data_IF_970802127517
#
_entry.id   IF_970802127517
#
_cell.length_a   1.000
_cell.length_b   1.000
_cell.length_c   1.000
_cell.angle_alpha   90.00
_cell.angle_beta   90.00
_cell.angle_gamma   90.00
#
_symmetry.space_group_name_H-M   'P 1'
#
loop_
_entity.id
_entity.type
_entity.pdbx_description
1 polymer ?
#
# COMPACT_ATOMS: atom_id res chain seq x y z
N UNK A 1 -14.16 -18.89 -20.19
CA UNK A 1 -13.30 -18.50 -21.44
C UNK A 1 -12.73 -17.40 -21.96
N UNK A 2 -12.18 -16.56 -21.82
CA UNK A 2 -12.02 -15.24 -21.86
C UNK A 2 -11.95 -14.74 -23.23
N UNK A 3 -12.99 -14.11 -23.85
CA UNK A 3 -13.01 -13.45 -25.16
C UNK A 3 -12.38 -12.15 -25.34
N UNK A 4 -10.95 -11.83 -25.03
CA UNK A 4 -9.61 -10.89 -24.79
C UNK A 4 -9.73 -10.70 -26.65
N UNK A 5 -9.18 -11.88 -27.08
CA UNK A 5 -8.58 -11.26 -29.06
C UNK A 5 -9.83 -10.88 -29.55
N UNK A 6 -10.90 -10.40 -29.81
CA UNK A 6 -11.93 -9.91 -30.56
C UNK A 6 -12.01 -8.70 -29.81
N UNK A 7 -11.04 -7.81 -29.08
CA UNK A 7 -11.73 -6.42 -28.30
C UNK A 7 -9.87 -5.44 -28.38
N UNK A 8 -8.87 -6.21 -28.64
CA UNK A 8 -8.07 -4.88 -28.57
C UNK A 8 -7.29 -4.90 -27.09
N UNK A 9 -8.13 -5.70 -26.30
CA UNK A 9 -6.94 -5.73 -25.24
C UNK A 9 -5.93 -5.91 -24.86
N UNK A 10 -5.19 -5.19 -24.41
CA UNK A 10 -3.54 -5.61 -23.94
C UNK A 10 -3.48 -5.75 -22.10
N UNK A 11 -3.44 -6.94 -21.88
CA UNK A 11 -2.67 -7.41 -20.79
C UNK A 11 -1.49 -7.42 -20.09
N UNK A 12 -0.92 -6.54 -20.04
CA UNK A 12 0.69 -6.92 -19.11
C UNK A 12 0.60 -6.50 -17.29
N UNK A 13 2.00 -7.42 -17.47
CA UNK A 13 1.94 -7.74 -15.65
C UNK A 13 2.91 -6.37 -15.82
N UNK A 14 2.90 -6.07 -14.41
CA UNK A 14 3.66 -5.21 -13.53
C UNK A 14 4.06 -5.50 -12.28
N UNK A 15 5.75 -6.56 -12.28
CA UNK A 15 6.22 -6.75 -10.85
C UNK A 15 6.99 -5.78 -10.45
N UNK A 16 7.63 -4.88 -11.48
CA UNK A 16 8.95 -3.70 -11.05
C UNK A 16 8.34 -2.28 -10.87
N UNK A 17 9.18 -1.81 -9.81
CA UNK A 17 8.99 -0.40 -9.34
C UNK A 17 9.96 0.42 -10.70
N UNK A 18 9.47 1.87 -10.19
CA UNK A 18 10.31 2.07 -11.19
C UNK A 18 12.16 2.65 -10.69
N UNK A 19 12.86 2.58 -11.67
CA UNK A 19 14.29 3.13 -11.45
C UNK A 19 14.28 4.58 -10.34
N UNK A 20 13.25 5.11 -9.93
CA UNK A 20 12.82 6.47 -9.04
C UNK A 20 11.68 6.43 -8.95
N UNK A 21 11.82 7.09 -7.58
CA UNK A 21 10.12 7.25 -6.87
C UNK A 21 9.62 9.31 -7.43
N UNK A 22 10.46 9.93 -7.64
CA UNK A 22 10.48 11.54 -7.98
C UNK A 22 8.87 11.66 -8.17
N UNK A 23 8.33 10.73 -9.24
CA UNK A 23 7.02 11.30 -9.64
C UNK A 23 6.27 10.33 -8.70
N UNK A 24 5.97 9.81 -7.65
CA UNK A 24 4.96 9.50 -6.30
C UNK A 24 5.28 10.25 -5.14
N UNK A 25 6.45 10.45 -5.24
CA UNK A 25 6.62 11.64 -3.98
C UNK A 25 5.87 13.29 -4.47
N UNK A 26 6.27 13.75 -6.03
CA UNK A 26 5.43 14.55 -5.99
C UNK A 26 3.97 14.73 -5.83
N UNK A 27 3.68 12.97 -6.35
CA UNK A 27 1.83 12.96 -6.09
C UNK A 27 1.39 12.58 -4.56
N UNK A 28 2.55 13.03 -3.76
CA UNK A 28 2.23 12.23 -2.13
C UNK A 28 2.04 14.13 -1.78
N UNK A 29 3.01 15.23 -2.35
CA UNK A 29 3.23 16.35 -2.40
C UNK A 29 1.78 17.11 -2.69
N UNK A 30 0.79 16.61 -3.69
CA UNK A 30 -0.19 17.00 -4.00
C UNK A 30 -1.07 16.54 -3.41
N UNK A 31 -1.33 15.79 -2.52
CA UNK A 31 -2.46 14.77 -2.37
C UNK A 31 -1.94 14.26 -1.04
N UNK A 32 -2.96 14.54 0.53
CA UNK A 32 -2.76 13.82 1.83
C UNK A 32 -3.19 12.13 1.10
N UNK A 33 -2.76 11.31 1.35
CA UNK A 33 -2.88 9.76 1.32
C UNK A 33 -3.03 9.17 2.69
N UNK A 34 -3.00 9.50 3.55
CA UNK A 34 -2.88 9.42 5.22
C UNK A 34 -3.82 8.24 5.22
N UNK A 35 -4.99 8.86 5.09
CA UNK A 35 -6.49 8.02 4.93
C UNK A 35 -6.46 6.28 4.55
N UNK A 36 -4.96 6.07 3.73
CA UNK A 36 -4.90 4.89 3.11
C UNK A 36 -4.25 3.53 4.86
N UNK A 37 -3.99 4.53 5.43
CA UNK A 37 -3.35 4.05 6.85
C UNK A 37 -4.12 3.84 7.97
N UNK A 38 -4.91 2.72 7.77
CA UNK A 38 -6.04 2.54 8.23
C UNK A 38 -5.63 1.99 10.10
N UNK A 39 -4.39 1.54 10.12
CA UNK A 39 -4.00 1.49 12.08
C UNK A 39 -2.75 2.10 12.06
N UNK A 40 -2.17 2.44 12.97
CA UNK A 40 -0.82 3.52 13.31
C UNK A 40 -0.46 2.58 14.96
N UNK A 41 0.64 1.68 15.18
CA UNK A 41 0.98 0.91 15.85
C UNK A 41 2.48 2.00 15.75
N UNK A 42 3.08 1.75 17.60
CA UNK A 42 4.51 1.05 17.87
C UNK A 42 4.75 0.10 17.50
N UNK A 43 6.31 0.65 17.86
CA UNK A 43 7.40 -1.09 17.30
C UNK A 43 6.93 -1.64 18.53
N UNK A 44 6.63 -1.86 19.81
CA UNK A 44 6.84 -2.80 20.93
C UNK A 44 5.23 -3.93 20.35
N UNK A 45 4.23 -2.97 19.68
CA UNK A 45 3.10 -3.90 19.05
C UNK A 45 3.02 -4.54 17.43
N UNK A 46 4.06 -4.42 17.25
CA UNK A 46 4.51 -4.92 15.73
C UNK A 46 4.13 -5.88 15.28
N UNK A 47 3.76 -7.20 16.38
CA UNK A 47 3.28 -8.59 16.27
C UNK A 47 1.66 -8.39 16.16
N UNK A 48 1.40 -7.38 17.35
CA UNK A 48 -0.31 -7.37 17.01
C UNK A 48 -0.58 -6.56 15.37
N UNK A 49 -0.06 -5.96 14.87
CA UNK A 49 -0.28 -5.15 13.53
C UNK A 49 0.03 -6.05 12.28
N UNK A 50 1.01 -7.34 12.48
CA UNK A 50 0.82 -8.49 11.69
C UNK A 50 -0.23 -9.30 12.12
N UNK A 51 -0.62 -9.50 13.35
CA UNK A 51 -2.48 -10.17 13.00
C UNK A 51 -3.56 -9.80 12.66
N UNK A 52 -3.76 -8.40 12.49
CA UNK A 52 -4.84 -7.50 11.54
C UNK A 52 -4.62 -7.88 10.41
N UNK A 53 -3.46 -7.72 9.74
CA UNK A 53 -3.34 -8.56 8.22
C UNK A 53 -3.60 -9.87 8.12
N UNK A 54 -3.32 -10.91 8.90
CA UNK A 54 -4.00 -12.39 8.49
C UNK A 54 -6.08 -12.22 8.66
N UNK A 55 -6.21 -11.33 9.84
CA UNK A 55 -7.92 -11.58 9.95
C UNK A 55 -8.59 -10.28 9.78
N UNK A 56 -8.70 -9.41 9.19
CA UNK A 56 -9.24 -8.19 8.51
C UNK A 56 -8.64 -7.99 7.08
N UNK A 57 -10.04 -8.32 6.19
CA UNK A 57 -9.81 -8.45 4.90
C UNK A 57 -9.95 -6.78 4.06
N UNK A 58 -10.43 -6.10 4.91
CA UNK A 58 -10.61 -4.32 4.80
C UNK A 58 -9.10 -3.86 5.61
N UNK A 59 -7.93 -4.26 6.06
CA UNK A 59 -6.66 -3.48 6.45
C UNK A 59 -6.57 -3.29 5.15
N UNK A 60 -6.34 -1.79 5.31
CA UNK A 60 -5.68 -1.05 3.99
C UNK A 60 -4.21 -1.09 3.82
N UNK A 61 -3.22 -0.20 5.48
CA UNK A 61 -2.26 -0.23 5.51
C UNK A 61 -1.88 -0.18 6.83
N UNK A 62 -1.01 -1.03 7.26
CA UNK A 62 -0.73 -0.92 8.65
C UNK A 62 0.63 -0.09 8.77
N UNK A 63 0.57 1.21 9.70
CA UNK A 63 2.22 1.50 9.78
C UNK A 63 2.91 1.63 11.03
N UNK A 64 3.85 1.39 11.13
CA UNK A 64 4.53 1.06 12.26
C UNK A 64 5.64 2.31 12.30
N UNK A 65 5.34 2.70 14.05
CA UNK A 65 6.25 3.92 14.05
C UNK A 65 7.68 3.80 14.83
N UNK A 66 8.77 4.13 14.47
CA UNK A 66 9.51 3.93 15.07
C UNK A 66 10.19 4.96 16.13
N UNK A 67 10.05 4.70 17.53
CA UNK A 67 10.26 5.91 18.52
C UNK A 67 8.91 6.04 19.32
N UNK A 68 9.10 7.08 20.54
CA UNK A 68 8.55 7.47 21.27
C UNK A 68 8.23 9.00 20.38
N UNK A 69 7.18 9.15 19.91
CA UNK A 69 6.40 10.51 19.20
C UNK A 69 6.84 11.19 20.68
N UNK A 70 7.20 12.03 21.17
CA UNK A 70 7.29 13.10 21.89
C UNK A 70 6.87 14.40 21.63
#
# INVERSE_FOLDING_TARGET
YVNLLMKQFTVRGSMEYPERFEDAIELLARRDLSMLITHQLPLERFGDGLAVLEGEKDCGKVMITMGDER
#
